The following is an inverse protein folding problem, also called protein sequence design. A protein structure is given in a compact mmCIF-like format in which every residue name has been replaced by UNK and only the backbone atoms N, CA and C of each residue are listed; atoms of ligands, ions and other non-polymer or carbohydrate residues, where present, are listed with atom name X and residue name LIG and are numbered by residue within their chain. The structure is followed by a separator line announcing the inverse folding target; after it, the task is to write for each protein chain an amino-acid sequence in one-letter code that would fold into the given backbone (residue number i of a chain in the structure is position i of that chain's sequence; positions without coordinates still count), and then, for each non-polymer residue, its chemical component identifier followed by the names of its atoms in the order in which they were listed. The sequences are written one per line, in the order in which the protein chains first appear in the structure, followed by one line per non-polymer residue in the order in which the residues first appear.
data_IF_234837910251
#
_entry.id   IF_234837910251
#
_cell.length_a   1.000
_cell.length_b   1.000
_cell.length_c   1.000
_cell.angle_alpha   90.00
_cell.angle_beta   90.00
_cell.angle_gamma   90.00
#
_symmetry.space_group_name_H-M   'P 1'
#
loop_
_entity.id
_entity.type
_entity.pdbx_description
1 polymer ?
#
# COMPACT_ATOMS: atom_id res chain seq x y z
N UNK A 1 23.37 5.43 21.32
CA UNK A 1 22.03 6.48 20.82
C UNK A 1 22.50 6.99 19.45
N UNK A 2 22.61 6.72 18.43
CA UNK A 2 22.63 6.83 16.94
C UNK A 2 21.42 6.74 16.27
N UNK A 3 21.26 8.01 15.75
CA UNK A 3 19.98 8.02 14.56
C UNK A 3 20.97 8.36 13.52
N UNK A 4 21.13 6.55 12.66
CA UNK A 4 20.86 6.72 11.43
C UNK A 4 20.61 7.53 10.59
N UNK A 5 20.98 8.59 9.77
CA UNK A 5 19.81 9.23 8.86
C UNK A 5 19.96 8.31 7.61
N UNK A 6 18.66 8.33 7.10
CA UNK A 6 18.13 7.41 6.17
C UNK A 6 19.24 8.48 4.88
N UNK A 7 20.35 8.25 4.00
CA UNK A 7 20.92 8.67 3.27
C UNK A 7 20.09 8.86 1.98
N UNK A 8 19.48 10.19 1.67
CA UNK A 8 18.58 10.21 1.03
C UNK A 8 19.12 10.36 -0.85
N UNK A 9 20.54 10.13 -0.64
CA UNK A 9 21.29 10.66 -2.05
C UNK A 9 21.24 8.67 -2.73
N UNK A 10 21.14 7.80 -1.76
CA UNK A 10 21.42 6.39 -2.69
C UNK A 10 20.14 6.49 -4.11
N UNK A 11 20.98 5.77 -5.06
CA UNK A 11 20.03 5.65 -5.84
C UNK A 11 18.99 4.62 -6.07
N UNK A 12 17.56 5.30 -5.83
CA UNK A 12 16.30 4.96 -5.81
C UNK A 12 16.02 3.35 -6.71
N UNK A 13 16.29 2.10 -5.90
CA UNK A 13 15.90 1.22 -6.85
C UNK A 13 14.51 1.33 -7.66
N UNK A 14 14.42 0.80 -8.96
CA UNK A 14 13.31 1.00 -9.70
C UNK A 14 11.92 0.99 -9.21
N UNK A 15 10.83 1.34 -9.31
CA UNK A 15 9.33 1.08 -8.86
C UNK A 15 9.45 -0.30 -8.56
N UNK A 16 9.79 -1.07 -9.67
CA UNK A 16 9.75 -2.46 -10.06
C UNK A 16 10.42 -3.54 -9.02
N UNK A 17 11.85 -3.14 -8.50
CA UNK A 17 12.39 -3.70 -7.53
C UNK A 17 11.58 -3.44 -6.59
N UNK A 18 11.80 -2.19 -5.92
CA UNK A 18 10.87 -2.27 -4.70
C UNK A 18 9.67 -2.88 -4.65
N UNK A 19 9.01 -3.17 -5.55
CA UNK A 19 7.71 -4.02 -5.69
C UNK A 19 8.25 -5.48 -5.25
N UNK A 20 9.04 -5.77 -5.89
CA UNK A 20 9.39 -7.57 -5.96
C UNK A 20 10.10 -7.69 -4.66
N UNK A 21 10.51 -7.05 -3.69
CA UNK A 21 11.22 -6.99 -2.46
C UNK A 21 9.79 -6.82 -1.20
N UNK A 22 9.12 -5.93 -1.37
CA UNK A 22 7.50 -5.96 -1.02
C UNK A 22 6.72 -7.32 -1.12
N UNK A 23 6.68 -7.74 -2.29
CA UNK A 23 6.09 -9.42 -2.66
C UNK A 23 6.67 -10.15 -1.97
N UNK A 24 7.72 -10.33 -2.22
CA UNK A 24 9.37 -11.44 -1.22
C UNK A 24 8.72 -11.51 -0.02
N UNK A 25 8.41 -10.28 0.61
CA UNK A 25 8.18 -9.95 2.40
C UNK A 25 6.09 -10.46 2.57
N UNK A 26 5.50 -10.32 1.05
CA UNK A 26 4.36 -10.62 1.88
C UNK A 26 4.16 -12.06 1.83
N UNK A 27 4.70 -12.62 0.98
CA UNK A 27 4.78 -14.21 0.98
C UNK A 27 3.29 -14.57 1.20
N UNK A 28 3.11 -15.48 2.02
CA UNK A 28 1.54 -16.21 2.63
C UNK A 28 0.50 -15.15 3.41
N UNK A 29 1.55 -13.88 4.13
CA UNK A 29 0.91 -13.37 5.04
C UNK A 29 -0.13 -12.07 5.05
N UNK A 30 -1.05 -12.27 5.32
CA UNK A 30 -2.63 -11.63 5.75
C UNK A 30 -2.21 -9.89 5.41
N UNK A 31 -1.40 -9.45 6.55
CA UNK A 31 -1.04 -8.11 6.66
C UNK A 31 0.74 -8.42 7.21
N UNK A 32 1.12 -7.04 6.71
CA UNK A 32 2.90 -6.54 7.03
C UNK A 32 3.52 -6.87 8.07
N UNK A 33 2.46 -6.93 9.47
CA UNK A 33 3.06 -7.20 10.62
C UNK A 33 2.19 -8.12 11.38
N UNK A 34 1.52 -9.42 10.85
CA UNK A 34 0.93 -10.31 10.65
C UNK A 34 -0.65 -9.75 10.80
N UNK A 35 -0.93 -8.88 12.14
CA UNK A 35 -2.11 -8.21 12.03
C UNK A 35 -2.01 -6.78 11.41
N UNK A 36 -3.56 -6.23 11.15
CA UNK A 36 -3.79 -5.13 10.52
C UNK A 36 -2.90 -3.97 11.16
N UNK A 37 -2.46 -3.05 10.48
CA UNK A 37 -1.76 -1.96 11.19
C UNK A 37 -2.16 -0.81 10.20
N UNK A 38 -1.45 0.79 10.84
CA UNK A 38 -0.98 1.74 9.93
C UNK A 38 -0.20 1.24 8.33
N UNK A 39 0.22 0.43 9.00
CA UNK A 39 1.50 0.02 7.77
C UNK A 39 0.53 -0.21 6.64
N UNK A 40 0.14 -1.33 6.83
CA UNK A 40 -1.21 -1.51 5.69
C UNK A 40 -2.11 -0.46 4.70
N UNK A 41 -2.42 0.41 5.69
CA UNK A 41 -3.36 1.93 5.39
C UNK A 41 -2.20 2.47 4.17
N UNK A 42 -1.33 2.31 4.99
CA UNK A 42 -0.09 3.20 4.02
C UNK A 42 0.43 2.56 2.72
N UNK A 43 0.66 1.27 2.81
CA UNK A 43 0.95 0.25 1.09
C UNK A 43 -0.21 0.31 0.73
N UNK A 44 -1.77 -0.10 1.01
CA UNK A 44 -2.82 0.29 -0.03
C UNK A 44 -2.70 1.58 -0.42
N UNK A 45 -3.02 2.47 0.30
CA UNK A 45 -2.71 3.97 -0.27
C UNK A 45 -1.91 4.02 -1.47
N UNK A 46 -0.49 3.28 -1.50
CA UNK A 46 0.35 3.35 -2.39
C UNK A 46 0.14 2.59 -3.89
N UNK A 47 -0.47 1.04 -3.28
CA UNK A 47 -1.17 0.75 -4.39
C UNK A 47 -2.15 0.73 -4.75
N UNK A 48 -3.34 1.88 -4.43
CA UNK A 48 -4.23 2.31 -5.20
C UNK A 48 -3.89 3.14 -6.10
N UNK A 49 -2.85 3.95 -5.71
CA UNK A 49 -2.26 5.07 -7.01
C UNK A 49 -1.47 4.29 -8.01
N UNK A 50 -0.63 2.84 -7.48
CA UNK A 50 0.22 2.32 -8.87
C UNK A 50 -1.49 1.48 -9.39
N UNK A 51 -2.61 1.15 -9.11
CA UNK A 51 -3.99 0.62 -9.56
C UNK A 51 -4.18 1.26 -11.11
N UNK A 52 -4.24 2.32 -10.54
CA UNK A 52 -4.35 3.45 -11.93
C UNK A 52 -3.53 3.40 -13.00
N UNK A 53 -2.52 3.03 -13.05
CA UNK A 53 -1.79 2.64 -14.12
C UNK A 53 -1.59 1.16 -14.28
N UNK A 54 -2.27 0.62 -13.91
CA UNK A 54 -2.40 -1.09 -14.11
C UNK A 54 -1.95 -2.02 -13.99
N UNK A 55 -0.44 -1.74 -13.38
CA UNK A 55 0.92 -2.26 -12.79
C UNK A 55 0.13 -3.56 -11.58
N UNK A 56 -0.74 -3.15 -10.96
CA UNK A 56 -1.00 -4.28 -9.90
C UNK A 56 -2.14 -4.95 -10.05
N UNK A 57 -2.62 -4.90 -10.95
CA UNK A 57 -3.03 -6.22 -12.00
C UNK A 57 -2.04 -7.09 -12.35
N UNK A 58 -0.88 -7.07 -12.39
CA UNK A 58 0.17 -8.04 -12.90
C UNK A 58 0.50 -8.92 -11.83
N UNK A 59 0.44 -8.53 -10.22
CA UNK A 59 0.43 -9.17 -9.44
C UNK A 59 -0.61 -9.67 -8.42
N UNK A 60 -1.48 -10.57 -8.90
CA UNK A 60 -2.52 -11.19 -8.12
C UNK A 60 -2.62 -11.15 -6.33
N UNK A 61 -1.45 -11.07 -6.16
CA UNK A 61 -1.25 -11.11 -4.65
C UNK A 61 -0.93 -9.56 -3.89
N UNK A 62 -1.17 -8.97 -4.53
CA UNK A 62 -1.22 -7.55 -4.51
C UNK A 62 -2.44 -6.99 -4.66
N UNK A 63 -3.25 -7.54 -5.75
CA UNK A 63 -4.37 -7.19 -5.86
C UNK A 63 -5.17 -7.80 -4.80
N UNK A 64 -5.23 -8.90 -4.28
CA UNK A 64 -5.81 -9.63 -3.20
C UNK A 64 -5.75 -8.79 -2.23
N UNK A 65 -4.22 -8.37 -1.84
CA UNK A 65 -4.14 -7.83 -0.70
C UNK A 65 -5.13 -6.26 -0.44
N UNK A 66 -4.85 -5.51 -1.73
CA UNK A 66 -6.01 -4.34 -1.72
C UNK A 66 -6.99 -4.63 -1.91
N UNK A 67 -7.76 -5.62 -2.18
CA UNK A 67 -9.17 -5.81 -2.42
C UNK A 67 -9.47 -6.18 -0.83
N UNK A 68 -8.67 -7.06 0.03
CA UNK A 68 -9.22 -7.35 1.81
C UNK A 68 -8.97 -6.03 2.06
N UNK A 69 -8.22 -5.01 1.68
CA UNK A 69 -8.14 -4.06 2.53
C UNK A 69 -9.42 -2.88 2.47
N UNK A 70 -9.56 -2.95 1.17
CA UNK A 70 -10.77 -2.01 0.24
C UNK A 70 -12.02 -2.44 1.08
N UNK A 71 -12.51 -3.69 1.22
CA UNK A 71 -13.71 -4.50 1.59
C UNK A 71 -14.17 -3.86 3.60
N UNK A 72 -12.87 -3.60 3.92
CA UNK A 72 -13.26 -3.38 5.57
C UNK A 72 -14.10 -2.43 5.65
N UNK A 73 -15.23 -2.31 6.49
CA UNK A 73 -15.98 -1.60 6.60
C UNK A 73 -15.66 0.33 6.91
N UNK A 74 -14.25 -0.21 8.07
CA UNK A 74 -13.97 1.25 8.82
C UNK A 74 -13.43 1.89 7.26
N UNK A 75 -12.69 1.04 6.28
CA UNK A 75 -12.09 1.80 5.10
C UNK A 75 -13.05 2.36 4.01
N UNK A 76 -14.19 2.13 3.87
CA UNK A 76 -15.48 2.14 2.97
C UNK A 76 -15.62 3.57 3.34
N UNK A 77 -16.43 3.20 5.17
CA UNK A 77 -16.78 4.65 5.86
C UNK A 77 -15.78 6.10 5.53
N UNK A 78 -14.47 5.57 5.60
CA UNK A 78 -13.54 6.76 5.90
C UNK A 78 -13.16 7.24 4.31
N UNK A 79 -13.35 6.65 3.23
CA UNK A 79 -13.71 6.33 1.33
C UNK A 79 -14.67 7.75 1.44
N UNK A 80 -16.00 7.13 1.97
CA UNK A 80 -16.79 7.66 1.48
C UNK A 80 -17.28 9.47 2.72
N UNK A 81 -16.45 9.31 3.42
CA UNK A 81 -16.12 11.00 4.19
C UNK A 81 -15.47 11.63 3.23
N UNK A 82 -14.52 10.58 2.96
CA UNK A 82 -13.63 11.59 1.84
C UNK A 82 -13.91 12.59 0.64
N UNK A 83 -14.33 10.96 0.16
CA UNK A 83 -15.55 11.34 -1.35
C UNK A 83 -16.29 12.72 -1.03
N UNK A 84 -16.77 12.66 0.19
CA UNK A 84 -18.37 14.17 0.41
C UNK A 84 -17.44 15.17 0.26
N UNK A 85 -16.08 15.54 0.78
CA UNK A 85 -15.37 16.37 0.76
C UNK A 85 -14.86 16.57 -0.40
N UNK A 86 -14.22 16.76 -1.42
CA UNK A 86 -14.29 16.14 -2.27
C UNK A 86 -15.39 16.78 -3.33
N UNK A 87 -15.83 16.51 -3.62
CA UNK A 87 -17.85 16.66 -4.02
C UNK A 87 -18.47 17.69 -3.73
N UNK A 88 -17.72 18.16 -2.79
CA UNK A 88 -18.72 19.39 -2.14
C UNK A 88 -17.57 20.41 -1.69
N UNK A 89 -16.72 20.59 -2.38
CA UNK A 89 -15.60 21.44 -3.04
C UNK A 89 -15.32 21.77 -4.85
#
# INVERSE_FOLDING_TARGET
MQITVVDVDSPRPCASERLSQDSTGLGTATWLGGGFSAGDLMMVAVLLRLKSSGIVDEYPSLAAYVARATQRPAYQRAFAAQRAVFQNA
#
